data_IF_100767093060
#
_entry.id   IF_100767093060
#
_cell.length_a   1.000
_cell.length_b   1.000
_cell.length_c   1.000
_cell.angle_alpha   90.00
_cell.angle_beta   90.00
_cell.angle_gamma   90.00
#
_symmetry.space_group_name_H-M   'P 1'
#
loop_
_entity.id
_entity.type
_entity.pdbx_description
1 polymer ?
#
# COMPACT_ATOMS: atom_id res chain seq x y z
N UNK A 1 4.98 -14.29 14.66
CA UNK A 1 3.95 -14.09 15.49
C UNK A 1 2.43 -14.33 14.61
N UNK A 2 1.25 -14.69 14.88
CA UNK A 2 0.15 -15.00 14.43
C UNK A 2 -1.12 -13.39 14.10
N UNK A 3 -1.47 -13.23 13.49
CA UNK A 3 -2.88 -12.67 12.69
C UNK A 3 -3.62 -13.37 12.45
N UNK A 4 -4.91 -13.01 13.15
CA UNK A 4 -6.14 -13.83 13.36
C UNK A 4 -7.29 -13.35 12.52
N UNK A 5 -8.28 -13.44 12.26
CA UNK A 5 -9.45 -13.17 11.82
C UNK A 5 -10.45 -13.44 12.84
N UNK A 6 -10.81 -12.44 13.84
CA UNK A 6 -11.40 -12.59 15.39
C UNK A 6 -13.00 -13.32 14.89
N UNK A 7 -13.36 -13.46 13.34
CA UNK A 7 -14.89 -13.46 13.14
C UNK A 7 -14.67 -15.11 13.23
N UNK A 8 -13.97 -15.11 11.99
CA UNK A 8 -13.50 -16.64 11.22
C UNK A 8 -12.91 -17.32 12.00
N UNK A 9 -12.03 -16.97 13.15
CA UNK A 9 -11.12 -17.75 14.12
C UNK A 9 -9.77 -18.11 12.82
N UNK A 10 -9.56 -17.71 11.88
CA UNK A 10 -8.55 -18.12 11.08
C UNK A 10 -7.37 -17.36 10.88
N UNK A 11 -6.14 -18.20 10.74
CA UNK A 11 -5.14 -17.45 10.77
C UNK A 11 -5.10 -17.28 9.32
N UNK A 12 -4.94 -15.29 9.22
CA UNK A 12 -4.36 -14.54 8.24
C UNK A 12 -3.18 -14.61 7.62
N UNK A 13 -2.38 -14.46 8.61
CA UNK A 13 -1.05 -14.66 8.37
C UNK A 13 -0.18 -14.72 9.39
N UNK A 14 1.10 -15.25 8.83
CA UNK A 14 2.23 -15.84 9.80
C UNK A 14 3.21 -14.44 9.03
N UNK A 15 4.02 -13.88 10.77
CA UNK A 15 4.81 -12.87 10.92
C UNK A 15 6.11 -13.23 10.83
N UNK A 16 6.91 -14.06 10.25
CA UNK A 16 8.34 -14.35 10.54
C UNK A 16 9.66 -13.64 11.01
N UNK A 17 9.73 -13.20 11.87
CA UNK A 17 10.86 -12.43 12.77
C UNK A 17 12.65 -13.42 12.87
N UNK A 18 13.10 -12.63 13.22
CA UNK A 18 14.24 -13.45 13.88
C UNK A 18 14.05 -14.48 14.09
N UNK A 19 14.66 -15.83 14.30
CA UNK A 19 13.90 -17.28 14.51
C UNK A 19 14.19 -17.62 15.38
N UNK A 20 15.46 -17.11 16.57
CA UNK A 20 15.92 -17.83 17.85
C UNK A 20 15.71 -16.78 18.49
N UNK A 21 14.95 -15.95 18.59
CA UNK A 21 14.00 -15.02 20.24
C UNK A 21 12.63 -15.48 20.31
N UNK A 22 12.67 -15.29 21.76
CA UNK A 22 11.21 -15.26 22.11
C UNK A 22 10.67 -13.83 21.94
N UNK A 23 9.47 -13.49 21.88
CA UNK A 23 8.61 -12.63 21.67
C UNK A 23 8.19 -12.43 23.12
N UNK A 24 8.93 -11.38 24.13
CA UNK A 24 8.31 -10.75 25.42
C UNK A 24 6.82 -10.36 25.32
N UNK A 25 6.80 -9.01 24.66
CA UNK A 25 5.40 -8.00 24.68
C UNK A 25 5.17 -7.60 23.21
N UNK A 26 4.10 -7.21 23.10
CA UNK A 26 3.61 -6.96 21.83
C UNK A 26 2.10 -5.83 22.07
N UNK A 27 2.60 -4.51 21.00
CA UNK A 27 1.98 -3.43 20.99
C UNK A 27 1.09 -3.20 19.63
N UNK A 28 -0.23 -2.68 19.53
CA UNK A 28 -0.69 -2.11 18.44
C UNK A 28 -0.35 -0.82 17.82
N UNK A 29 0.13 -0.13 17.13
CA UNK A 29 -0.25 1.25 16.91
C UNK A 29 -1.66 1.93 16.95
N UNK A 30 -1.86 2.68 17.84
CA UNK A 30 -3.31 3.27 17.83
C UNK A 30 -4.14 3.94 16.64
N UNK A 31 -3.37 4.49 16.15
CA UNK A 31 -3.64 5.03 14.62
C UNK A 31 -3.23 4.71 13.55
N UNK A 32 -2.20 3.78 12.95
CA UNK A 32 -1.73 3.41 11.87
C UNK A 32 -2.08 1.67 11.98
N UNK A 33 -3.29 1.40 11.31
CA UNK A 33 -3.57 -0.14 10.79
C UNK A 33 -2.39 -0.80 10.25
N UNK A 34 -2.43 -1.86 11.11
CA UNK A 34 -1.61 -2.92 10.44
C UNK A 34 0.09 -2.33 10.61
N UNK A 35 0.51 -1.84 12.03
CA UNK A 35 1.88 -1.46 12.52
C UNK A 35 1.60 -1.89 13.55
N UNK A 36 2.96 -2.82 13.51
CA UNK A 36 2.65 -3.37 15.43
C UNK A 36 4.22 -3.19 15.81
N UNK A 37 4.49 -2.99 17.31
CA UNK A 37 6.01 -3.20 17.69
C UNK A 37 6.37 -4.34 18.61
N UNK A 38 7.12 -5.06 18.29
CA UNK A 38 7.27 -6.34 19.48
C UNK A 38 8.69 -6.15 20.20
N UNK A 39 8.97 -6.73 21.31
CA UNK A 39 10.20 -6.87 21.95
C UNK A 39 10.54 -8.56 22.37
N UNK A 40 11.62 -8.54 21.91
CA UNK A 40 12.22 -9.57 22.19
C UNK A 40 12.76 -9.91 23.58
N UNK A 41 13.09 -11.45 23.92
CA UNK A 41 13.73 -11.74 24.87
C UNK A 41 14.91 -11.43 24.77
N UNK A 42 16.08 -10.85 24.43
CA UNK A 42 17.31 -10.17 23.87
C UNK A 42 17.32 -9.09 24.18
N UNK A 43 16.05 -8.00 24.36
CA UNK A 43 16.38 -6.60 24.46
C UNK A 43 15.89 -5.99 23.20
N UNK A 44 15.75 -6.56 22.13
CA UNK A 44 15.00 -6.11 20.84
C UNK A 44 13.96 -5.62 20.26
N UNK A 45 13.98 -4.13 19.74
CA UNK A 45 12.32 -3.85 19.41
C UNK A 45 12.32 -4.56 18.01
N UNK A 46 11.32 -4.99 17.19
CA UNK A 46 11.17 -5.54 16.03
C UNK A 46 9.67 -4.24 15.68
N UNK A 47 9.44 -3.32 15.14
CA UNK A 47 8.29 -2.82 14.31
C UNK A 47 7.83 -3.74 12.89
N UNK A 48 6.95 -3.84 12.71
CA UNK A 48 6.27 -4.64 11.81
C UNK A 48 4.88 -3.55 11.03
N UNK A 49 4.95 -3.50 9.97
CA UNK A 49 4.24 -2.75 8.93
C UNK A 49 3.95 -3.33 7.81
N UNK A 50 2.57 -3.26 7.63
CA UNK A 50 2.35 -3.87 6.15
C UNK A 50 2.64 -2.24 5.16
N UNK A 51 3.58 -2.85 4.29
CA UNK A 51 4.23 -1.56 3.72
C UNK A 51 3.33 -1.07 2.61
N UNK A 52 3.85 0.36 2.57
CA UNK A 52 2.49 1.20 2.19
C UNK A 52 3.10 0.89 0.83
N UNK A 53 2.50 0.36 -0.03
CA UNK A 53 2.81 0.69 -1.71
C UNK A 53 3.12 1.66 -2.12
N UNK A 54 4.13 2.94 -2.41
CA UNK A 54 4.29 3.82 -3.14
C UNK A 54 3.59 3.56 -4.55
N UNK A 55 2.23 5.17 -4.64
CA UNK A 55 1.80 4.90 -6.02
C UNK A 55 2.42 5.75 -6.75
N UNK A 56 2.92 5.17 -8.19
CA UNK A 56 3.55 5.81 -9.24
C UNK A 56 2.37 7.16 -9.66
N UNK A 57 1.06 7.29 -9.45
CA UNK A 57 0.48 8.46 -9.46
C UNK A 57 0.48 9.41 -8.16
N UNK A 58 1.11 8.95 -7.29
CA UNK A 58 1.37 9.97 -6.11
C UNK A 58 2.32 11.09 -6.78
N UNK A 59 3.08 10.76 -8.07
CA UNK A 59 4.62 11.69 -7.74
C UNK A 59 3.70 12.92 -8.97
N UNK A 60 2.29 12.74 -10.06
CA UNK A 60 2.39 13.78 -11.05
C UNK A 60 0.70 13.67 -11.00
N UNK A 61 -0.02 14.66 -11.03
CA UNK A 61 -1.17 14.90 -10.89
C UNK A 61 -1.63 14.40 -12.78
N UNK A 62 -3.00 13.44 -12.95
CA UNK A 62 -3.32 13.02 -13.85
C UNK A 62 -2.98 11.75 -14.63
N UNK A 63 -1.90 11.36 -13.72
CA UNK A 63 -1.10 9.85 -14.12
C UNK A 63 -2.22 8.48 -13.26
N UNK A 64 -2.65 7.44 -14.06
CA UNK A 64 -3.54 6.78 -13.31
C UNK A 64 -2.40 5.27 -13.37
N UNK A 65 -2.10 4.92 -12.90
CA UNK A 65 -1.65 3.52 -12.92
C UNK A 65 -2.04 2.43 -13.17
N UNK A 66 -2.00 1.86 -14.05
CA UNK A 66 -2.67 1.10 -14.81
C UNK A 66 -2.26 -0.35 -14.35
N UNK A 67 -2.91 -1.08 -13.48
CA UNK A 67 -2.86 -2.85 -13.57
C UNK A 67 -2.63 -3.69 -14.07
N UNK A 68 -3.81 -3.69 -15.78
CA UNK A 68 -3.57 -4.40 -16.90
C UNK A 68 -3.52 -3.23 -18.13
N UNK A 69 -3.41 -3.97 -19.09
CA UNK A 69 -3.59 -3.36 -20.11
C UNK A 69 -4.88 -2.87 -20.66
N UNK A 70 -5.26 -1.64 -20.45
CA UNK A 70 -6.67 -1.21 -21.55
C UNK A 70 -6.44 -0.06 -22.68
N UNK A 71 -8.00 -0.92 -23.39
CA UNK A 71 -7.96 -0.60 -24.65
C UNK A 71 -8.19 1.57 -25.01
N UNK A 72 -7.07 2.27 -25.31
CA UNK A 72 -7.31 3.30 -25.59
C UNK A 72 -8.62 3.86 -26.33
N UNK A 73 -9.45 4.86 -26.13
CA UNK A 73 -10.47 4.98 -26.83
C UNK A 73 -10.58 6.86 -26.83
N UNK A 74 -9.97 7.00 -27.73
CA UNK A 74 -9.92 8.58 -28.17
C UNK A 74 -11.46 9.47 -28.39
N UNK A 75 -10.87 10.36 -27.55
CA UNK A 75 -12.16 11.70 -27.45
C UNK A 75 -12.23 12.29 -29.29
N UNK A 76 -13.57 12.11 -30.07
CA UNK A 76 -13.03 12.55 -31.43
C UNK A 76 -12.66 14.25 -31.21
N UNK A 77 -13.03 14.83 -30.53
CA UNK A 77 -12.12 16.28 -30.27
C UNK A 77 -10.84 16.42 -30.38
N UNK A 78 -10.20 15.01 -29.23
CA UNK A 78 -8.75 15.46 -28.58
C UNK A 78 -8.21 16.10 -29.86
N UNK A 79 -8.05 15.71 -30.90
CA UNK A 79 -7.00 16.42 -31.96
C UNK A 79 -7.83 17.45 -32.46
N UNK A 80 -8.96 17.93 -32.39
CA UNK A 80 -9.56 19.23 -33.23
C UNK A 80 -8.56 20.71 -32.55
N UNK A 81 -7.66 21.32 -33.57
CA UNK A 81 -6.93 22.24 -33.45
C UNK A 81 -8.84 23.22 -33.39
N UNK A 82 -8.76 24.13 -32.28
CA UNK A 82 -9.40 25.35 -31.80
C UNK A 82 -8.73 26.13 -31.74
N UNK A 83 -8.42 26.49 -33.16
CA UNK A 83 -8.05 27.71 -33.88
C UNK A 83 -9.01 28.52 -34.28
N UNK A 84 -9.61 29.60 -34.14
CA UNK A 84 -10.64 30.28 -35.27
C UNK A 84 -9.61 30.49 -36.13
N UNK A 85 -9.95 30.14 -37.29
CA UNK A 85 -8.81 30.72 -38.45
C UNK A 85 -9.23 32.17 -38.63
N UNK A 86 -8.72 33.34 -37.77
CA UNK A 86 -8.81 34.36 -38.17
C UNK A 86 -8.18 34.81 -40.24
N UNK A 87 -8.86 34.67 -40.75
CA UNK A 87 -9.09 35.29 -42.30
C UNK A 87 -9.13 36.98 -42.18
N UNK A 88 -8.01 36.80 -42.03
CA UNK A 88 -7.60 38.06 -42.30
C UNK A 88 -7.23 38.42 -44.31
#
# INVERSE_FOLDING_TARGET
LFVWEIRTAMIIKQLEGPSTEGVVSLTWHPHVPGMIASVSSAGLCYVWNASVRESWSAYTTGFTELKFNIIYTEREDEFDSEVPITKE
#
